data_IF_729646819160
#
_entry.id   IF_729646819160
#
_cell.length_a   1.000
_cell.length_b   1.000
_cell.length_c   1.000
_cell.angle_alpha   90.00
_cell.angle_beta   90.00
_cell.angle_gamma   90.00
#
_symmetry.space_group_name_H-M   'P 1'
#
loop_
_entity.id
_entity.type
_entity.pdbx_description
1 polymer ?
#
# COMPACT_ATOMS: atom_id res chain seq x y z
N UNK A 1 -35.68 45.12 45.56
CA UNK A 1 -35.00 45.77 44.63
C UNK A 1 -36.37 45.76 43.21
N UNK A 2 -36.83 46.58 43.02
CA UNK A 2 -37.58 47.36 42.24
C UNK A 2 -37.35 47.01 40.96
N UNK A 3 -36.93 46.42 40.11
CA UNK A 3 -36.70 45.66 39.01
C UNK A 3 -35.68 44.48 38.95
N UNK A 4 -36.34 43.42 39.23
CA UNK A 4 -35.31 41.93 39.50
C UNK A 4 -35.34 41.94 37.51
N UNK A 5 -36.18 42.24 36.73
CA UNK A 5 -35.51 41.54 35.29
C UNK A 5 -34.50 42.46 34.89
N UNK A 6 -34.54 43.71 35.39
CA UNK A 6 -33.42 44.59 34.84
C UNK A 6 -32.23 43.89 35.41
N UNK A 7 -32.19 43.58 36.94
CA UNK A 7 -30.92 43.02 37.34
C UNK A 7 -30.35 41.81 36.54
N UNK A 8 -31.41 40.77 36.79
CA UNK A 8 -31.20 39.99 35.95
C UNK A 8 -30.59 39.84 34.90
N UNK A 9 -31.05 40.95 33.84
CA UNK A 9 -30.16 41.71 32.26
C UNK A 9 -29.07 42.31 32.36
N UNK A 10 -28.62 42.80 33.38
CA UNK A 10 -27.58 43.34 33.81
C UNK A 10 -26.32 42.61 34.15
N UNK A 11 -26.46 41.17 34.77
CA UNK A 11 -25.76 40.37 35.47
C UNK A 11 -25.72 39.11 34.09
N UNK A 12 -26.82 39.20 33.18
CA UNK A 12 -26.14 38.30 31.82
C UNK A 12 -25.65 39.49 30.96
N UNK A 13 -25.24 40.28 30.44
CA UNK A 13 -24.97 41.04 29.40
C UNK A 13 -23.14 41.33 30.24
N UNK A 14 -22.96 41.72 31.08
CA UNK A 14 -21.75 41.19 32.49
C UNK A 14 -20.88 40.20 32.04
N UNK A 15 -21.77 38.74 32.39
CA UNK A 15 -21.39 37.64 32.10
C UNK A 15 -21.11 37.19 30.91
N UNK A 16 -21.89 37.53 29.81
CA UNK A 16 -21.63 37.53 28.57
C UNK A 16 -20.67 37.96 27.73
N UNK A 17 -20.35 39.04 28.37
CA UNK A 17 -19.17 40.05 27.92
C UNK A 17 -17.97 39.66 28.53
N UNK A 18 -17.82 38.69 29.98
CA UNK A 18 -16.62 37.92 30.20
C UNK A 18 -16.55 36.95 29.78
N UNK A 19 -17.57 36.14 28.95
CA UNK A 19 -17.32 34.60 28.57
C UNK A 19 -16.55 35.11 27.12
N UNK A 20 -17.13 36.22 26.52
CA UNK A 20 -16.90 36.00 25.13
C UNK A 20 -15.33 37.09 24.94
N UNK A 21 -14.98 37.97 26.08
CA UNK A 21 -13.71 38.31 26.09
C UNK A 21 -12.79 37.39 25.81
N UNK A 22 -12.78 36.54 26.70
CA UNK A 22 -11.63 35.20 27.04
C UNK A 22 -11.77 34.25 25.78
N UNK A 23 -12.87 34.40 24.82
CA UNK A 23 -12.89 33.69 23.75
C UNK A 23 -12.18 34.25 22.16
N UNK A 24 -11.76 33.23 21.30
CA UNK A 24 -11.56 33.84 19.85
C UNK A 24 -13.11 33.64 19.31
N UNK A 25 -12.96 34.65 18.12
CA UNK A 25 -14.14 34.93 17.67
C UNK A 25 -14.47 33.56 16.77
N UNK A 26 -13.55 32.71 16.41
CA UNK A 26 -14.42 31.45 16.18
C UNK A 26 -14.41 30.41 17.20
N UNK A 27 -14.33 30.59 18.29
CA UNK A 27 -14.97 29.68 19.22
C UNK A 27 -16.11 30.33 19.92
N UNK A 28 -16.39 31.50 19.76
CA UNK A 28 -17.75 31.94 20.31
C UNK A 28 -18.53 31.72 19.16
N UNK A 29 -18.22 31.41 17.77
CA UNK A 29 -19.55 31.02 16.61
C UNK A 29 -19.46 29.43 17.00
N UNK A 30 -18.56 28.80 16.99
CA UNK A 30 -18.69 27.09 17.27
C UNK A 30 -19.27 26.92 18.29
N UNK A 31 -18.83 27.34 19.92
CA UNK A 31 -18.91 26.92 21.15
C UNK A 31 -20.12 27.50 21.75
N UNK A 32 -21.13 27.73 20.89
CA UNK A 32 -22.34 28.45 21.69
C UNK A 32 -23.14 27.51 22.72
N UNK A 33 -22.89 26.03 23.16
CA UNK A 33 -23.81 25.39 23.76
C UNK A 33 -22.75 26.05 25.04
N UNK A 34 -21.55 25.94 25.13
CA UNK A 34 -21.19 26.17 26.25
C UNK A 34 -21.17 27.65 26.63
N UNK A 35 -21.17 28.50 25.80
CA UNK A 35 -21.73 29.58 26.10
C UNK A 35 -23.22 29.76 27.13
N UNK A 36 -24.04 29.35 26.60
CA UNK A 36 -25.20 29.06 26.67
C UNK A 36 -25.64 28.14 28.45
N UNK A 37 -24.85 27.05 28.65
CA UNK A 37 -24.47 26.56 29.90
C UNK A 37 -23.87 27.32 31.04
N UNK A 38 -22.70 28.02 30.51
CA UNK A 38 -21.86 28.73 31.71
C UNK A 38 -22.82 30.24 31.86
N UNK A 39 -23.78 30.90 30.63
CA UNK A 39 -24.66 31.56 31.67
C UNK A 39 -25.48 31.10 31.97
N UNK A 40 -26.38 29.96 31.46
CA UNK A 40 -27.26 29.45 33.33
C UNK A 40 -26.78 29.41 33.99
N UNK A 41 -25.59 29.10 34.35
CA UNK A 41 -25.21 28.16 35.50
C UNK A 41 -24.91 29.68 36.86
N UNK A 42 -24.38 30.78 36.02
CA UNK A 42 -24.18 31.83 36.26
C UNK A 42 -25.26 32.93 36.64
N UNK A 43 -26.78 32.76 36.17
CA UNK A 43 -27.24 33.67 36.20
C UNK A 43 -28.44 33.21 37.05
N UNK A 44 -28.65 31.40 37.05
CA UNK A 44 -29.78 30.75 38.02
C UNK A 44 -29.10 31.26 39.54
N UNK A 45 -27.45 31.00 39.92
CA UNK A 45 -26.88 31.17 41.00
C UNK A 45 -27.23 32.37 41.34
N UNK A 46 -27.41 33.58 40.58
CA UNK A 46 -27.25 35.02 41.08
C UNK A 46 -28.87 35.25 41.74
N UNK A 47 -29.85 34.59 40.70
CA UNK A 47 -31.24 34.99 40.52
C UNK A 47 -31.79 34.13 41.66
N UNK A 48 -31.37 32.69 42.17
CA UNK A 48 -31.92 32.33 43.61
C UNK A 48 -32.05 32.78 44.72
N UNK A 49 -31.36 34.37 44.90
CA UNK A 49 -31.83 34.92 46.04
C UNK A 49 -32.70 36.24 45.90
N UNK A 50 -33.45 36.08 44.35
CA UNK A 50 -34.67 36.71 43.96
C UNK A 50 -35.92 35.90 43.74
N UNK A 51 -35.78 34.16 44.11
CA UNK A 51 -36.48 33.59 44.02
C UNK A 51 -37.16 33.24 42.49
N UNK A 52 -35.77 33.31 41.58
CA UNK A 52 -36.03 33.31 40.22
C UNK A 52 -35.48 32.40 40.00
N UNK A 53 -35.84 31.06 39.07
CA UNK A 53 -35.33 30.16 38.50
C UNK A 53 -34.94 30.16 36.68
N UNK A 54 -33.80 30.11 36.80
CA UNK A 54 -33.46 30.01 35.12
C UNK A 54 -33.57 28.76 34.41
N UNK A 55 -34.51 28.64 33.71
CA UNK A 55 -34.65 27.62 32.85
C UNK A 55 -33.74 27.39 31.46
N UNK A 56 -33.72 28.43 31.15
CA UNK A 56 -32.61 28.59 29.78
C UNK A 56 -32.07 29.57 29.59
N UNK A 57 -30.97 29.68 28.65
CA UNK A 57 -30.42 30.63 28.16
C UNK A 57 -30.31 30.39 26.79
N UNK A 58 -29.95 31.39 25.87
CA UNK A 58 -29.77 30.74 24.25
C UNK A 58 -29.26 31.75 23.75
N UNK A 59 -28.32 32.00 22.97
CA UNK A 59 -28.03 33.22 22.09
C UNK A 59 -28.38 32.94 20.99
N UNK A 60 -29.34 34.01 20.07
CA UNK A 60 -30.14 34.15 19.39
C UNK A 60 -29.23 34.11 17.93
N UNK A 61 -28.63 35.50 17.83
CA UNK A 61 -27.79 35.86 16.67
C UNK A 61 -26.28 36.20 17.10
N UNK A 62 -25.41 35.84 16.37
CA UNK A 62 -23.90 36.78 16.38
C UNK A 62 -23.67 37.61 14.87
N UNK A 63 -23.71 38.85 15.04
CA UNK A 63 -23.47 39.34 13.59
C UNK A 63 -22.22 40.28 13.94
N UNK A 64 -21.31 39.81 13.98
CA UNK A 64 -19.76 40.40 13.38
C UNK A 64 -19.90 41.71 12.30
N UNK A 65 -19.13 42.64 12.63
CA UNK A 65 -19.11 43.82 11.71
C UNK A 65 -18.78 42.88 10.18
N UNK A 66 -18.75 43.84 8.87
CA UNK A 66 -18.34 43.09 7.69
C UNK A 66 -16.95 42.96 7.48
N UNK A 67 -15.98 43.78 8.07
CA UNK A 67 -14.85 43.84 8.18
C UNK A 67 -14.18 42.84 8.60
N UNK A 68 -14.74 42.59 9.67
CA UNK A 68 -14.44 41.22 10.24
C UNK A 68 -14.90 39.98 9.74
N UNK A 69 -16.04 39.79 9.31
CA UNK A 69 -16.62 38.98 8.80
C UNK A 69 -15.79 38.49 7.50
N UNK A 70 -15.30 39.13 6.51
CA UNK A 70 -14.60 39.15 5.38
C UNK A 70 -13.08 39.11 5.87
N UNK A 71 -12.70 39.79 6.74
CA UNK A 71 -11.44 38.84 6.90
C UNK A 71 -11.07 37.39 7.25
N UNK A 72 -12.14 37.25 8.49
CA UNK A 72 -12.42 35.64 8.64
C UNK A 72 -12.63 34.51 7.41
N UNK A 73 -13.14 34.82 6.40
CA UNK A 73 -13.32 34.26 5.44
C UNK A 73 -12.02 33.89 4.50
N UNK A 74 -11.47 35.13 4.20
CA UNK A 74 -9.81 35.26 3.60
C UNK A 74 -9.22 34.18 4.54
N UNK A 75 -8.76 34.08 5.69
CA UNK A 75 -8.18 33.70 6.69
C UNK A 75 -8.96 32.06 6.72
N UNK A 76 -10.09 31.63 6.78
CA UNK A 76 -10.52 30.25 6.73
C UNK A 76 -10.25 29.83 5.34
N UNK A 77 -10.47 30.56 4.45
CA UNK A 77 -9.62 30.08 2.75
C UNK A 77 -8.12 29.86 2.83
N UNK A 78 -7.31 30.60 2.86
CA UNK A 78 -6.22 30.93 3.16
C UNK A 78 -5.94 29.13 4.28
N UNK A 79 -5.96 28.99 5.42
CA UNK A 79 -5.66 28.09 5.98
C UNK A 79 -6.31 26.84 5.79
N UNK A 80 -7.58 26.77 4.85
CA UNK A 80 -7.78 24.99 4.34
C UNK A 80 -7.41 25.28 3.34
N UNK A 81 -6.61 26.25 2.39
CA UNK A 81 -5.78 26.03 0.79
C UNK A 81 -4.44 25.20 1.62
N UNK A 82 -4.12 26.14 2.55
CA UNK A 82 -2.33 25.46 3.63
C UNK A 82 -2.91 23.73 3.29
N UNK A 83 -3.91 23.31 4.44
CA UNK A 83 -4.50 22.08 4.80
C UNK A 83 -4.07 21.26 3.69
N UNK A 84 -4.88 21.84 2.88
CA UNK A 84 -5.20 21.13 1.48
C UNK A 84 -3.81 20.69 0.52
N UNK A 85 -3.27 21.87 0.52
CA UNK A 85 -1.87 22.17 -0.11
C UNK A 85 -0.97 20.67 0.72
N UNK A 86 -0.86 21.09 2.06
CA UNK A 86 -0.27 20.00 3.32
C UNK A 86 -0.63 18.45 2.73
N UNK A 87 -2.11 18.24 2.93
CA UNK A 87 -2.53 16.88 2.82
C UNK A 87 -2.44 16.02 1.42
N UNK A 88 -1.72 17.31 0.48
CA UNK A 88 -1.86 16.50 -1.33
C UNK A 88 -0.46 16.40 -1.13
N UNK A 89 0.72 17.30 -0.54
CA UNK A 89 1.87 16.93 -0.37
C UNK A 89 2.38 15.54 -0.10
N UNK A 90 1.77 15.51 1.61
CA UNK A 90 1.94 13.81 2.27
C UNK A 90 1.29 13.08 1.23
N UNK A 91 0.47 12.93 0.89
CA UNK A 91 -0.57 11.90 -0.18
C UNK A 91 0.43 11.53 -1.37
N UNK A 92 0.79 12.69 -1.79
CA UNK A 92 2.52 12.06 -3.40
C UNK A 92 3.09 11.54 -2.58
N UNK A 93 3.67 11.99 -1.61
CA UNK A 93 5.04 11.33 -0.49
C UNK A 93 4.76 10.06 -0.27
N UNK A 94 3.69 9.79 0.47
CA UNK A 94 3.64 8.27 0.78
C UNK A 94 3.06 7.42 -0.37
N UNK A 95 2.55 7.87 -1.24
CA UNK A 95 2.24 7.15 -2.87
C UNK A 95 3.43 6.91 -3.46
N UNK A 96 4.72 7.77 -3.55
CA UNK A 96 5.70 7.46 -4.05
C UNK A 96 6.81 6.48 -3.37
N UNK A 97 6.81 6.57 -2.15
CA UNK A 97 7.26 5.32 -1.41
C UNK A 97 6.72 4.09 -1.21
N UNK A 98 5.36 3.77 -1.25
CA UNK A 98 4.75 2.65 -1.35
C UNK A 98 4.86 2.08 -2.82
N UNK A 99 4.98 2.95 -4.13
CA UNK A 99 5.28 2.33 -5.44
C UNK A 99 7.02 2.12 -5.36
N UNK A 100 7.67 2.83 -4.80
CA UNK A 100 9.18 2.60 -4.73
C UNK A 100 9.22 0.73 -4.17
N UNK A 101 8.56 0.89 -2.83
CA UNK A 101 8.62 -0.16 -1.65
C UNK A 101 7.93 -1.46 -2.76
N UNK A 102 6.87 -1.65 -3.39
CA UNK A 102 5.95 -2.42 -4.17
C UNK A 102 7.28 -2.75 -5.62
N UNK A 103 7.65 -1.87 -6.59
CA UNK A 103 8.50 -2.55 -7.40
C UNK A 103 9.72 -2.89 -6.92
N UNK A 104 10.28 -2.19 -5.59
CA UNK A 104 11.42 -3.25 -5.20
C UNK A 104 11.12 -4.74 -4.34
N UNK A 105 10.02 -4.88 -4.18
CA UNK A 105 9.46 -6.05 -3.46
C UNK A 105 8.87 -7.50 -5.05
N UNK A 106 8.17 -6.34 -6.19
CA UNK A 106 8.14 -6.82 -7.28
C UNK A 106 9.82 -7.60 -7.92
N UNK A 107 10.59 -6.62 -8.08
CA UNK A 107 11.91 -7.23 -8.97
C UNK A 107 12.57 -8.27 -7.57
N UNK A 108 12.14 -8.21 -5.94
CA UNK A 108 12.77 -9.47 -5.53
C UNK A 108 12.18 -10.40 -5.68
N UNK A 109 10.62 -10.31 -5.62
CA UNK A 109 10.32 -12.02 -5.61
C UNK A 109 10.58 -12.48 -7.35
N UNK A 110 10.36 -11.45 -8.32
CA UNK A 110 11.19 -12.02 -9.78
C UNK A 110 12.47 -12.98 -9.80
N UNK A 111 13.08 -12.02 -9.16
CA UNK A 111 14.61 -13.03 -9.00
C UNK A 111 14.36 -14.25 -8.38
N UNK A 112 13.73 -13.97 -7.48
CA UNK A 112 13.38 -15.26 -6.87
C UNK A 112 12.56 -16.77 -6.93
N UNK A 113 11.75 -16.04 -8.44
CA UNK A 113 11.18 -16.67 -8.56
C UNK A 113 11.90 -17.34 -9.71
N UNK A 114 12.63 -17.11 -10.49
CA UNK A 114 13.65 -16.71 -11.63
C UNK A 114 15.01 -18.21 -11.26
N UNK A 115 15.07 -17.68 -9.77
CA UNK A 115 16.16 -18.63 -8.77
C UNK A 115 15.60 -20.08 -8.84
N UNK A 116 14.32 -20.14 -8.54
CA UNK A 116 13.57 -21.74 -7.61
C UNK A 116 13.47 -22.14 -9.00
N UNK A 117 12.80 -21.70 -10.01
CA UNK A 117 12.45 -22.25 -11.49
C UNK A 117 13.99 -22.73 -11.73
N UNK A 118 15.06 -22.19 -12.09
CA UNK A 118 16.35 -22.70 -12.55
C UNK A 118 16.53 -23.88 -11.94
N UNK A 119 16.77 -23.90 -10.69
CA UNK A 119 16.91 -25.09 -9.60
C UNK A 119 16.02 -26.12 -9.91
N UNK A 120 14.44 -26.05 -9.94
CA UNK A 120 13.89 -27.14 -10.32
C UNK A 120 13.68 -27.50 -11.62
N UNK A 121 13.89 -27.05 -12.60
CA UNK A 121 14.82 -27.19 -13.82
C UNK A 121 16.01 -28.06 -13.77
N UNK A 122 16.77 -27.81 -13.17
CA UNK A 122 17.97 -28.48 -13.22
C UNK A 122 18.21 -29.89 -12.10
N UNK A 123 17.09 -29.78 -11.19
CA UNK A 123 16.69 -31.05 -10.57
C UNK A 123 15.99 -32.05 -11.41
N UNK A 124 15.08 -31.76 -12.24
CA UNK A 124 14.08 -32.60 -13.12
C UNK A 124 14.71 -32.80 -13.99
N UNK A 125 15.71 -31.94 -14.86
CA UNK A 125 17.04 -32.97 -15.74
C UNK A 125 17.49 -33.94 -15.22
N UNK A 126 18.35 -33.72 -14.09
CA UNK A 126 19.35 -34.57 -12.96
C UNK A 126 18.03 -36.01 -12.92
N UNK A 127 16.80 -35.79 -11.88
CA UNK A 127 16.23 -37.18 -11.92
C UNK A 127 15.51 -37.86 -13.10
N UNK A 128 15.89 -36.74 -14.39
CA UNK A 128 15.34 -37.76 -15.79
C UNK A 128 16.60 -38.20 -15.86
N UNK A 129 17.59 -38.34 -15.90
CA UNK A 129 19.11 -38.73 -16.53
C UNK A 129 19.47 -39.69 -15.40
N UNK A 130 19.00 -39.72 -14.03
CA UNK A 130 19.01 -41.03 -13.51
C UNK A 130 18.09 -42.15 -13.41
N UNK A 131 16.79 -41.63 -13.97
CA UNK A 131 15.52 -42.48 -14.27
C UNK A 131 16.01 -43.30 -15.88
N UNK A 132 17.02 -42.37 -16.90
CA UNK A 132 17.08 -43.03 -18.02
C UNK A 132 18.43 -43.95 -17.57
N UNK A 133 19.43 -43.46 -16.97
CA UNK A 133 20.74 -44.32 -16.50
C UNK A 133 20.35 -45.75 -15.59
N UNK A 134 19.41 -45.58 -15.04
CA UNK A 134 19.25 -46.63 -13.85
C UNK A 134 17.86 -48.09 -15.28
N UNK A 135 17.14 -47.12 -16.32
CA UNK A 135 16.82 -47.78 -17.30
C UNK A 135 17.84 -48.74 -18.34
N UNK A 136 18.74 -48.39 -18.05
CA UNK A 136 19.48 -48.84 -19.03
C UNK A 136 20.30 -49.40 -18.58
N UNK A 137 20.82 -49.51 -17.57
CA UNK A 137 21.23 -50.74 -16.79
C UNK A 137 20.61 -51.76 -16.25
N UNK A 138 19.43 -51.74 -16.43
CA UNK A 138 17.94 -53.15 -16.17
C UNK A 138 17.96 -53.38 -17.83
N UNK A 139 17.90 -52.73 -18.73
CA UNK A 139 17.35 -53.29 -20.14
C UNK A 139 19.22 -53.84 -20.70
N UNK A 140 20.14 -53.77 -20.14
CA UNK A 140 21.19 -54.16 -20.49
C UNK A 140 22.06 -53.73 -21.92
N UNK A 141 23.11 -53.64 -21.98
CA UNK A 141 24.20 -53.13 -22.90
C UNK A 141 23.87 -53.29 -24.62
N UNK A 142 22.89 -54.01 -24.73
CA UNK A 142 21.53 -53.76 -26.32
C UNK A 142 20.70 -52.65 -26.55
N UNK A 143 20.64 -52.72 -24.99
CA UNK A 143 19.50 -51.29 -25.36
C UNK A 143 19.87 -50.06 -25.76
N UNK A 144 21.17 -49.99 -25.19
CA UNK A 144 22.10 -48.62 -25.45
C UNK A 144 21.94 -48.77 -26.99
N UNK A 145 22.45 -49.77 -27.60
CA UNK A 145 23.07 -49.59 -28.78
C UNK A 145 21.47 -49.63 -29.79
N UNK A 146 20.75 -49.91 -29.31
CA UNK A 146 19.27 -49.89 -30.22
C UNK A 146 19.08 -48.37 -29.76
N UNK A 147 18.71 -47.61 -29.12
CA UNK A 147 18.27 -46.34 -28.67
C UNK A 147 19.72 -45.42 -29.31
N UNK A 148 20.91 -45.74 -29.99
CA UNK A 148 21.82 -45.21 -30.41
C UNK A 148 21.78 -45.40 -31.94
N UNK A 149 21.03 -46.75 -32.56
CA UNK A 149 21.05 -46.82 -33.92
C UNK A 149 19.22 -45.89 -34.21
N UNK A 150 18.56 -45.89 -33.37
CA UNK A 150 17.28 -44.88 -33.47
C UNK A 150 17.39 -43.60 -33.47
N UNK A 151 18.56 -43.63 -32.41
CA UNK A 151 18.91 -41.54 -32.56
C UNK A 151 19.98 -41.70 -34.08
N UNK A 152 20.67 -42.45 -34.42
CA UNK A 152 21.16 -42.35 -35.68
C UNK A 152 20.10 -42.46 -36.93
N UNK A 153 19.36 -43.48 -36.50
CA UNK A 153 18.13 -43.51 -37.87
C UNK A 153 17.56 -41.81 -37.67
N UNK A 154 17.01 -41.73 -37.02
CA UNK A 154 15.79 -40.34 -36.70
C UNK A 154 16.76 -38.55 -37.50
N UNK A 155 18.33 -38.95 -36.80
CA UNK A 155 19.41 -38.40 -37.20
C UNK A 155 19.77 -38.72 -38.94
N UNK A 156 19.39 -39.61 -39.41
CA UNK A 156 19.51 -40.03 -40.82
C UNK A 156 17.87 -39.66 -41.47
N UNK A 157 16.67 -39.88 -40.81
CA UNK A 157 15.34 -38.97 -41.81
C UNK A 157 15.02 -37.88 -41.38
N UNK A 158 15.90 -37.35 -40.65
CA UNK A 158 16.02 -35.50 -40.74
C UNK A 158 16.13 -34.82 -41.94
N UNK A 159 15.89 -34.04 -42.70
CA UNK A 159 15.81 -33.68 -44.10
C UNK A 159 17.00 -32.87 -44.03
N UNK A 160 17.84 -32.66 -43.60
CA UNK A 160 19.18 -32.15 -43.34
C UNK A 160 20.39 -32.44 -43.70
N UNK A 161 20.87 -32.87 -45.13
CA UNK A 161 22.11 -33.56 -45.81
C UNK A 161 23.60 -32.85 -45.18
N UNK A 162 23.56 -32.99 -43.84
CA UNK A 162 25.35 -33.08 -43.10
C UNK A 162 24.69 -33.82 -42.20
N UNK A 163 25.73 -35.34 -42.27
CA UNK A 163 25.59 -36.53 -41.22
C UNK A 163 27.06 -35.95 -41.15
N UNK A 164 27.72 -35.39 -39.80
CA UNK A 164 29.31 -35.11 -39.10
C UNK A 164 29.23 -36.59 -38.07
N UNK A 165 29.88 -37.37 -39.18
CA UNK A 165 30.32 -39.04 -38.55
C UNK A 165 31.83 -38.38 -37.30
N UNK A 166 31.72 -38.72 -36.60
CA UNK A 166 32.96 -38.99 -35.24
C UNK A 166 34.06 -39.69 -36.09
N UNK A 167 35.05 -39.36 -35.64
CA UNK A 167 36.16 -40.47 -35.95
C UNK A 167 36.45 -41.17 -35.46
N UNK A 168 36.10 -40.93 -34.38
CA UNK A 168 35.80 -42.49 -33.04
C UNK A 168 34.86 -43.79 -34.00
N UNK A 169 34.34 -43.66 -34.99
CA UNK A 169 33.49 -44.35 -35.54
C UNK A 169 34.19 -45.36 -36.64
N UNK A 170 35.20 -44.30 -37.44
CA UNK A 170 35.93 -44.84 -38.27
C UNK A 170 37.75 -45.55 -37.62
N UNK A 171 37.69 -45.07 -36.49
CA UNK A 171 38.75 -46.19 -35.84
C UNK A 171 38.06 -47.27 -35.75
N UNK A 172 36.95 -47.33 -34.32
CA UNK A 172 36.11 -48.33 -34.44
C UNK A 172 36.23 -49.38 -35.37
N UNK A 173 35.30 -49.08 -37.04
CA UNK A 173 35.17 -49.91 -37.81
C UNK A 173 36.47 -50.07 -38.22
N UNK A 174 37.29 -49.59 -38.44
CA UNK A 174 38.59 -50.00 -39.16
C UNK A 174 39.62 -51.10 -38.43
N UNK A 175 39.08 -50.53 -36.70
CA UNK A 175 40.24 -52.44 -35.63
C UNK A 175 38.98 -53.33 -36.60
N UNK A 176 37.42 -53.30 -36.87
CA UNK A 176 36.66 -54.44 -36.92
C UNK A 176 37.17 -54.93 -38.03
N UNK A 177 37.25 -54.12 -39.38
CA UNK A 177 37.75 -55.21 -40.32
C UNK A 177 38.94 -54.94 -40.66
N UNK A 178 39.63 -54.31 -39.99
CA UNK A 178 41.31 -54.69 -40.04
C UNK A 178 41.61 -56.52 -39.74
N UNK A 179 40.43 -56.89 -38.53
CA UNK A 179 40.45 -57.98 -37.89
C UNK A 179 40.44 -59.31 -38.10
N UNK A 180 39.95 -58.84 -39.92
CA UNK A 180 39.20 -59.85 -40.78
C UNK A 180 40.74 -60.28 -41.89
N UNK A 181 41.80 -59.38 -41.89
CA UNK A 181 42.74 -59.76 -42.73
C UNK A 181 43.82 -60.88 -42.10
N UNK A 182 43.92 -61.18 -41.29
CA UNK A 182 44.95 -61.71 -40.13
C UNK A 182 44.18 -63.34 -40.29
N UNK A 183 43.88 -64.30 -40.83
CA UNK A 183 43.35 -65.53 -40.41
C UNK A 183 44.24 -66.29 -42.02
#
# INVERSE_FOLDING_TARGET
VQNYVSAATGIAITTLRAVIGDMVLDDVLAKREYINSTLRARLDDVTDRWGIKVTSVEIKEIKPPKDVQEAMIKQMAAERNRRAMVAEAEGKRTAAILEADGQREALIRKGEGERQYNILVAEGKAKSLELINETAMKLGSNAILLQYLEALRSIAESPSTKIVIPLELLTTLTKIVGRSREE
#
